data_IF_120359777562
#
_entry.id   IF_120359777562
#
_cell.length_a   1.000
_cell.length_b   1.000
_cell.length_c   1.000
_cell.angle_alpha   90.00
_cell.angle_beta   90.00
_cell.angle_gamma   90.00
#
_symmetry.space_group_name_H-M   'P 1'
#
loop_
_entity.id
_entity.type
_entity.pdbx_description
1 polymer ?
#
# COMPACT_ATOMS: atom_id res chain seq x y z
N UNK A 1 -11.05 80.99 25.92
CA UNK A 1 -10.79 79.70 25.29
C UNK A 1 -9.23 79.41 24.89
N UNK A 2 -8.40 79.43 25.97
CA UNK A 2 -6.97 78.91 26.17
C UNK A 2 -6.55 77.40 25.79
N UNK A 3 -5.74 77.14 24.93
CA UNK A 3 -4.99 75.90 24.50
C UNK A 3 -3.66 75.95 24.87
N UNK A 4 -2.79 75.65 25.80
CA UNK A 4 -1.86 75.56 26.23
C UNK A 4 -0.82 74.37 24.69
N UNK A 5 0.18 74.55 25.06
CA UNK A 5 1.28 73.76 24.35
C UNK A 5 1.94 72.74 24.76
N UNK A 6 2.39 71.50 23.79
CA UNK A 6 3.37 70.84 24.11
C UNK A 6 3.06 69.51 23.71
N UNK A 7 3.43 69.14 22.32
CA UNK A 7 5.06 68.42 22.34
C UNK A 7 4.94 66.93 23.19
N UNK A 8 4.40 66.28 21.42
CA UNK A 8 5.26 65.01 21.37
C UNK A 8 5.15 64.12 20.47
N UNK A 9 5.94 63.86 19.50
CA UNK A 9 6.34 62.54 18.65
C UNK A 9 5.44 61.86 17.71
N UNK A 10 6.05 63.66 16.77
CA UNK A 10 6.24 62.55 15.01
C UNK A 10 6.72 61.05 15.00
N UNK A 11 6.06 60.25 15.17
CA UNK A 11 6.00 58.53 15.02
C UNK A 11 6.66 58.68 13.52
N UNK A 12 7.99 58.36 12.94
CA UNK A 12 8.48 58.01 11.87
C UNK A 12 10.01 57.42 12.55
N UNK A 13 10.16 56.20 11.57
CA UNK A 13 11.27 55.04 11.88
C UNK A 13 11.67 54.34 12.69
N UNK A 14 11.09 52.86 11.93
CA UNK A 14 12.08 52.14 12.44
C UNK A 14 11.96 51.48 14.13
N UNK A 15 11.18 50.41 14.56
CA UNK A 15 11.72 49.64 15.89
C UNK A 15 9.79 48.88 15.45
N UNK A 16 10.34 48.07 14.53
CA UNK A 16 8.81 46.60 15.17
C UNK A 16 9.92 45.31 15.05
N UNK A 17 10.72 44.99 16.06
CA UNK A 17 11.32 43.56 16.24
C UNK A 17 11.78 43.67 17.37
N UNK A 18 11.00 43.94 18.42
CA UNK A 18 10.86 42.70 19.76
C UNK A 18 9.56 42.38 19.75
N UNK A 19 8.97 41.26 20.77
CA UNK A 19 8.12 40.96 21.75
C UNK A 19 6.91 40.58 20.54
N UNK A 20 6.94 38.98 19.91
CA UNK A 20 6.21 38.01 19.53
C UNK A 20 6.09 37.01 20.26
N UNK A 21 6.71 36.48 21.42
CA UNK A 21 6.57 35.67 22.43
C UNK A 21 6.33 35.65 24.11
N UNK A 22 4.35 35.44 23.37
CA UNK A 22 3.75 35.63 24.80
C UNK A 22 2.36 35.29 23.99
N UNK A 23 1.33 33.87 24.44
CA UNK A 23 0.07 33.88 24.30
C UNK A 23 -0.07 33.44 22.65
N UNK A 24 0.65 32.34 22.65
CA UNK A 24 -0.49 30.82 22.06
C UNK A 24 -0.53 29.76 23.01
N UNK A 25 -1.22 30.19 23.94
CA UNK A 25 -1.52 28.55 24.83
C UNK A 25 -2.54 27.71 23.36
N UNK A 26 -2.09 26.91 22.83
CA UNK A 26 -2.35 25.31 22.42
C UNK A 26 -3.47 24.92 23.44
N UNK A 27 -4.73 25.06 23.27
CA UNK A 27 -5.78 24.05 23.55
C UNK A 27 -5.58 23.01 23.25
N UNK A 28 -4.81 21.92 23.65
CA UNK A 28 -4.74 20.88 24.06
C UNK A 28 -5.69 20.17 23.99
N UNK A 29 -6.65 19.99 23.56
CA UNK A 29 -7.96 19.51 23.23
C UNK A 29 -7.74 17.88 23.29
N UNK A 30 -7.80 17.05 24.48
CA UNK A 30 -7.54 16.04 24.62
C UNK A 30 -8.60 14.97 23.51
N UNK A 31 -8.66 14.98 22.57
CA UNK A 31 -9.02 14.19 21.36
C UNK A 31 -9.17 12.81 22.17
N UNK A 32 -9.51 12.25 22.64
CA UNK A 32 -10.35 11.03 22.98
C UNK A 32 -10.01 10.58 21.69
N UNK A 33 -8.81 9.47 21.68
CA UNK A 33 -8.65 8.52 20.39
C UNK A 33 -9.86 7.71 21.25
N UNK A 34 -11.14 7.68 20.63
CA UNK A 34 -12.14 6.92 20.48
C UNK A 34 -11.42 5.65 20.38
N UNK A 35 -11.39 4.90 21.03
CA UNK A 35 -10.62 3.33 21.08
C UNK A 35 -11.98 3.04 19.72
N UNK A 36 -11.83 3.37 18.72
CA UNK A 36 -12.25 2.77 17.40
C UNK A 36 -12.09 1.30 17.21
N UNK A 37 -12.71 0.40 17.94
CA UNK A 37 -12.71 -0.96 16.95
C UNK A 37 -11.98 -1.16 15.55
N UNK A 38 -10.65 -1.09 15.85
CA UNK A 38 -9.90 -1.97 14.62
C UNK A 38 -10.05 -3.70 14.92
N UNK A 39 -11.51 -3.75 14.90
CA UNK A 39 -12.10 -5.51 15.53
C UNK A 39 -12.08 -5.91 14.32
N UNK A 40 -10.93 -6.53 14.01
CA UNK A 40 -11.10 -8.11 13.42
C UNK A 40 -11.66 -8.31 11.81
N UNK A 41 -11.32 -7.01 11.06
CA UNK A 41 -12.11 -6.93 9.75
C UNK A 41 -11.08 -8.33 8.89
N UNK A 42 -11.52 -9.62 9.63
CA UNK A 42 -11.46 -10.65 8.24
C UNK A 42 -11.42 -10.13 6.95
N UNK A 43 -10.70 -10.91 5.95
CA UNK A 43 -10.60 -10.24 4.58
C UNK A 43 -12.05 -11.41 4.28
N UNK A 44 -13.25 -10.77 3.33
CA UNK A 44 -13.97 -11.22 2.82
C UNK A 44 -13.51 -12.82 2.52
N UNK A 45 -14.27 -13.93 2.76
CA UNK A 45 -13.68 -15.31 2.04
C UNK A 45 -13.32 -15.08 0.46
N UNK A 46 -13.88 -14.10 -0.57
CA UNK A 46 -13.59 -13.78 -1.61
C UNK A 46 -12.34 -12.69 -1.94
N UNK A 47 -12.05 -12.44 -0.80
CA UNK A 47 -10.82 -11.30 -0.84
C UNK A 47 -9.35 -11.98 -0.69
N UNK A 48 -9.68 -13.08 -0.62
CA UNK A 48 -7.74 -13.94 -1.30
C UNK A 48 -7.16 -14.80 -2.36
N UNK A 49 -6.48 -13.86 -2.87
CA UNK A 49 -5.91 -14.01 -4.11
C UNK A 49 -4.87 -15.42 -3.92
N UNK A 50 -5.33 -16.55 -4.55
CA UNK A 50 -3.98 -17.42 -4.45
C UNK A 50 -2.95 -17.77 -6.23
N UNK A 51 -2.16 -18.15 -5.78
CA UNK A 51 -1.35 -18.49 -7.13
C UNK A 51 -0.61 -19.70 -6.92
N UNK A 52 -0.86 -20.80 -7.86
CA UNK A 52 -0.36 -22.23 -7.45
C UNK A 52 0.93 -22.18 -8.42
N UNK A 53 1.51 -23.12 -8.51
CA UNK A 53 2.18 -23.59 -9.40
C UNK A 53 1.43 -24.31 -10.41
N UNK A 54 1.98 -24.67 -11.76
CA UNK A 54 1.10 -24.82 -12.61
C UNK A 54 1.29 -26.52 -13.06
N UNK A 55 2.77 -26.75 -12.75
CA UNK A 55 2.58 -28.52 -12.45
C UNK A 55 2.19 -28.59 -11.11
N UNK A 56 3.13 -28.33 -10.22
CA UNK A 56 2.47 -29.34 -9.04
C UNK A 56 1.38 -29.08 -8.13
N UNK A 57 0.59 -27.92 -8.45
CA UNK A 57 -0.67 -27.30 -7.91
C UNK A 57 -0.62 -26.71 -6.39
N UNK A 58 0.59 -26.43 -6.28
CA UNK A 58 1.10 -26.48 -4.66
C UNK A 58 0.78 -24.89 -4.84
N UNK A 59 0.19 -24.33 -3.88
CA UNK A 59 -0.20 -22.99 -3.54
C UNK A 59 1.63 -22.06 -3.04
N UNK A 60 2.25 -21.44 -4.05
CA UNK A 60 3.03 -20.04 -3.95
C UNK A 60 3.03 -19.55 -2.86
N UNK A 61 1.79 -18.66 -2.78
CA UNK A 61 1.43 -17.86 -2.05
C UNK A 61 -0.28 -17.54 -2.49
N UNK A 62 -0.44 -16.77 -0.84
CA UNK A 62 -1.67 -16.50 -0.38
C UNK A 62 -1.80 -15.17 -0.07
N UNK A 63 -2.56 -14.44 -0.55
CA UNK A 63 -2.66 -13.03 -0.20
C UNK A 63 -4.12 -12.30 -0.31
N UNK A 64 -4.11 -11.80 0.64
CA UNK A 64 -5.77 -11.37 1.46
C UNK A 64 -5.84 -9.80 1.08
N UNK A 65 -6.83 -9.01 0.15
CA UNK A 65 -7.17 -8.02 -0.37
C UNK A 65 -7.65 -7.33 0.96
N UNK A 66 -7.22 -6.85 2.10
CA UNK A 66 -7.71 -6.60 3.27
C UNK A 66 -8.83 -4.94 3.32
N UNK A 67 -8.19 -3.97 2.59
CA UNK A 67 -8.58 -2.75 2.07
C UNK A 67 -9.59 -2.29 1.03
N UNK A 68 -9.08 -3.34 -0.10
CA UNK A 68 -10.07 -2.71 -1.38
C UNK A 68 -11.37 -3.59 -1.38
N UNK A 69 -12.64 -2.92 -1.54
CA UNK A 69 -13.89 -2.90 -1.56
C UNK A 69 -14.08 -4.10 -2.48
N UNK A 70 -13.15 -4.57 -4.14
CA UNK A 70 -13.72 -5.31 -4.46
C UNK A 70 -12.75 -6.30 -4.94
N UNK A 71 -11.65 -6.45 -3.52
CA UNK A 71 -10.87 -7.30 -2.76
C UNK A 71 -9.43 -7.83 -3.88
N UNK A 72 -9.08 -6.65 -4.72
CA UNK A 72 -8.12 -6.53 -5.30
C UNK A 72 -6.50 -6.01 -4.91
N UNK A 73 -5.63 -6.62 -5.68
CA UNK A 73 -4.01 -6.58 -5.27
C UNK A 73 -3.45 -5.75 -6.97
N UNK A 74 -2.50 -5.16 -6.26
CA UNK A 74 -1.61 -5.01 -7.16
C UNK A 74 -0.57 -6.03 -8.03
N UNK A 75 -0.81 -5.84 -9.37
CA UNK A 75 -0.64 -6.86 -10.27
C UNK A 75 1.30 -7.01 -9.96
N UNK A 76 1.69 -5.82 -9.99
CA UNK A 76 3.00 -5.76 -9.62
C UNK A 76 3.52 -6.22 -8.60
N UNK A 77 3.09 -6.31 -7.12
CA UNK A 77 3.24 -6.66 -6.58
C UNK A 77 2.98 -8.77 -6.18
N UNK A 78 1.79 -9.16 -6.71
CA UNK A 78 1.27 -10.64 -6.65
C UNK A 78 2.93 -10.81 -7.82
N UNK A 79 2.92 -10.27 -8.49
CA UNK A 79 3.81 -10.88 -9.83
C UNK A 79 5.37 -11.19 -9.61
N UNK A 80 5.90 -9.69 -8.61
CA UNK A 80 7.10 -9.72 -7.92
C UNK A 80 7.17 -11.18 -6.76
N UNK A 81 6.07 -11.24 -5.90
CA UNK A 81 6.38 -12.37 -5.06
C UNK A 81 6.17 -13.33 -5.59
N UNK A 82 5.90 -13.89 -6.49
CA UNK A 82 5.54 -15.42 -7.58
C UNK A 82 7.27 -15.16 -7.89
N UNK A 83 7.82 -14.13 -8.38
CA UNK A 83 8.88 -14.15 -9.52
C UNK A 83 10.09 -14.56 -8.10
N UNK A 84 10.17 -13.94 -6.89
CA UNK A 84 10.99 -14.28 -5.82
C UNK A 84 11.08 -15.87 -5.72
N UNK A 85 9.69 -16.46 -5.02
CA UNK A 85 9.33 -17.74 -4.82
C UNK A 85 9.64 -18.16 -5.94
N UNK A 86 9.74 -18.49 -6.72
CA UNK A 86 10.66 -18.74 -8.17
C UNK A 86 11.64 -18.74 -8.34
N UNK A 87 12.58 -18.57 -7.56
CA UNK A 87 13.93 -18.23 -7.47
C UNK A 87 14.56 -17.14 -8.25
N UNK A 88 13.76 -16.02 -8.22
CA UNK A 88 14.01 -14.57 -8.73
C UNK A 88 14.04 -14.74 -10.22
N UNK A 89 12.63 -15.67 -10.60
CA UNK A 89 12.25 -15.80 -12.34
C UNK A 89 11.70 -14.78 -12.84
N UNK A 90 11.88 -13.17 -12.73
CA UNK A 90 10.78 -12.22 -13.09
C UNK A 90 10.50 -12.13 -14.24
N UNK A 91 11.02 -13.20 -15.23
CA UNK A 91 10.67 -13.37 -17.00
C UNK A 91 9.51 -14.59 -16.96
N UNK A 92 9.03 -14.95 -15.26
CA UNK A 92 7.55 -15.31 -15.29
C UNK A 92 6.55 -14.62 -15.68
N UNK A 93 5.47 -15.24 -16.07
CA UNK A 93 3.82 -14.62 -15.89
C UNK A 93 2.76 -15.10 -15.15
N UNK A 94 1.66 -14.27 -15.14
CA UNK A 94 0.50 -15.57 -14.43
C UNK A 94 -0.51 -15.71 -15.64
N UNK A 95 -1.59 -17.10 -15.17
CA UNK A 95 -2.03 -17.11 -16.16
C UNK A 95 -3.13 -17.74 -15.60
N UNK A 96 -4.74 -17.87 -15.51
CA UNK A 96 -6.07 -18.55 -14.62
C UNK A 96 -5.64 -20.01 -15.62
N UNK A 97 -4.91 -20.48 -16.22
CA UNK A 97 -4.92 -21.74 -16.68
C UNK A 97 -3.23 -22.43 -16.27
N UNK A 98 -3.11 -23.43 -15.93
CA UNK A 98 -2.09 -24.27 -16.31
C UNK A 98 -1.35 -24.91 -17.57
N UNK A 99 -2.19 -24.59 -18.31
CA UNK A 99 -1.87 -24.80 -20.06
C UNK A 99 -0.43 -24.13 -20.01
N UNK A 100 0.20 -23.86 -20.49
CA UNK A 100 1.84 -23.12 -21.04
C UNK A 100 1.38 -22.08 -21.77
N UNK A 101 0.41 -22.95 -22.98
CA UNK A 101 -0.17 -22.28 -24.35
C UNK A 101 -1.54 -21.26 -24.04
N UNK A 102 -1.88 -21.15 -22.62
CA UNK A 102 -3.04 -20.58 -22.70
C UNK A 102 -2.95 -18.91 -22.45
N UNK A 103 -3.77 -17.67 -22.76
CA UNK A 103 -3.58 -16.83 -22.76
C UNK A 103 -2.65 -16.29 -21.21
N UNK A 104 -1.99 -15.22 -21.22
CA UNK A 104 -1.11 -14.44 -20.36
C UNK A 104 -2.06 -13.28 -19.49
N UNK A 105 -2.02 -12.96 -18.18
CA UNK A 105 -2.77 -12.18 -17.39
C UNK A 105 -1.66 -10.69 -18.25
N UNK A 106 -2.41 -10.05 -18.64
CA UNK A 106 -1.59 -8.67 -19.62
C UNK A 106 -2.24 -7.77 -18.71
N UNK A 107 -1.18 -7.05 -17.78
CA UNK A 107 -1.97 -6.31 -16.50
C UNK A 107 -0.55 -5.22 -16.65
N UNK A 108 -1.00 -4.04 -16.80
CA UNK A 108 0.29 -3.20 -15.91
C UNK A 108 0.64 -3.28 -14.63
N UNK A 109 1.91 -3.46 -14.17
CA UNK A 109 2.66 -3.30 -12.61
C UNK A 109 1.17 -2.99 -11.47
N UNK A 110 0.85 -1.26 -12.02
CA UNK A 110 0.15 -0.08 -11.23
C UNK A 110 -1.47 -0.70 -11.11
N UNK A 111 -1.82 -1.97 -11.95
CA UNK A 111 -3.13 -1.93 -11.92
C UNK A 111 -3.34 -3.45 -11.31
N UNK A 112 -4.72 -3.31 -10.85
CA UNK A 112 -5.53 -4.38 -9.14
C UNK A 112 -5.95 -5.84 -10.05
N UNK A 113 -5.03 -6.22 -10.07
CA UNK A 113 -5.37 -7.87 -10.26
C UNK A 113 -6.48 -8.31 -9.39
N UNK A 114 -7.56 -8.83 -9.77
CA UNK A 114 -8.97 -9.19 -8.97
C UNK A 114 -8.39 -10.56 -8.01
N UNK A 115 -8.80 -10.53 -6.48
CA UNK A 115 -8.94 -11.69 -5.96
C UNK A 115 -10.38 -12.26 -6.77
N UNK A 116 -10.63 -13.81 -6.36
CA UNK A 116 -11.20 -14.97 -7.09
C UNK A 116 -11.17 -15.87 -6.89
N UNK A 117 -12.32 -16.94 -6.23
CA UNK A 117 -12.25 -18.04 -6.30
C UNK A 117 -11.01 -18.77 -6.68
N UNK A 118 -10.98 -18.86 -8.18
CA UNK A 118 -10.18 -19.29 -9.06
C UNK A 118 -8.55 -19.15 -8.79
N UNK A 119 -7.87 -19.84 -8.61
CA UNK A 119 -6.34 -19.50 -8.60
C UNK A 119 -5.91 -18.90 -9.69
N UNK A 120 -4.64 -18.02 -9.64
CA UNK A 120 -4.02 -17.85 -10.79
C UNK A 120 -2.71 -18.83 -10.62
N UNK A 121 -1.82 -19.45 -11.64
CA UNK A 121 -0.71 -20.01 -11.90
C UNK A 121 0.20 -19.16 -12.68
N UNK A 122 1.63 -19.25 -11.87
CA UNK A 122 2.83 -18.67 -12.28
C UNK A 122 3.58 -19.45 -13.00
N UNK A 123 4.14 -19.54 -14.25
CA UNK A 123 4.47 -19.50 -15.54
C UNK A 123 5.95 -18.79 -15.70
N UNK A 124 6.97 -19.85 -15.87
CA UNK A 124 8.21 -19.85 -16.01
C UNK A 124 8.20 -19.92 -18.00
N UNK A 125 9.09 -19.04 -18.50
CA UNK A 125 9.00 -19.61 -19.73
C UNK A 125 10.66 -20.77 -19.83
N UNK A 126 10.14 -21.69 -20.37
CA UNK A 126 10.90 -22.78 -21.14
C UNK A 126 11.32 -24.06 -19.91
N UNK A 127 10.41 -23.38 -18.75
CA UNK A 127 10.79 -24.41 -17.53
C UNK A 127 9.08 -24.64 -16.45
N UNK A 128 8.47 -26.00 -16.83
CA UNK A 128 7.35 -26.27 -16.39
C UNK A 128 7.67 -27.02 -15.32
N UNK A 129 8.88 -27.00 -14.27
CA UNK A 129 8.89 -27.89 -12.61
C UNK A 129 9.97 -26.72 -12.41
N UNK A 130 10.09 -25.87 -12.10
CA UNK A 130 10.59 -24.35 -11.39
C UNK A 130 10.99 -24.67 -9.86
N UNK A 131 12.16 -24.85 -9.69
CA UNK A 131 11.80 -25.27 -8.36
C UNK A 131 11.50 -24.12 -7.31
N UNK A 132 10.57 -24.30 -5.87
CA UNK A 132 10.13 -23.40 -5.24
C UNK A 132 11.29 -22.90 -4.12
N UNK A 133 11.80 -21.82 -4.24
CA UNK A 133 12.76 -21.07 -3.08
C UNK A 133 12.36 -21.08 -1.86
N UNK A 134 12.45 -21.83 -0.91
CA UNK A 134 11.93 -21.44 0.51
C UNK A 134 12.50 -20.56 1.11
N UNK A 135 12.28 -19.27 1.18
CA UNK A 135 12.91 -18.57 1.39
C UNK A 135 12.73 -17.60 2.91
N UNK A 136 12.65 -18.65 4.10
CA UNK A 136 12.71 -18.82 5.02
C UNK A 136 13.00 -19.63 5.95
N UNK A 137 14.78 -20.14 5.62
CA UNK A 137 15.59 -21.24 7.08
C UNK A 137 16.29 -19.84 7.64
N UNK A 138 15.26 -19.18 8.66
CA UNK A 138 15.92 -18.53 9.85
C UNK A 138 16.58 -19.15 10.92
#
# INVERSE_FOLDING_TARGET
MLRTSSEEATAYSTAKAVDANAQHRSTYSHRRFRTNAFLVRRPLPDHTLHVRHPRTLEVLISLSAWNHEDGALHFGLVHNACAIIAGNRHDGYLSQSTNVSAPRVTMKHAELLPAQPEAYFYHVPGESDYSIVQTFDL
#
